data_IF_267432821045
#
_entry.id   IF_267432821045
#
_cell.length_a   1.000
_cell.length_b   1.000
_cell.length_c   1.000
_cell.angle_alpha   90.00
_cell.angle_beta   90.00
_cell.angle_gamma   90.00
#
_symmetry.space_group_name_H-M   'P 1'
#
loop_
_entity.id
_entity.type
_entity.pdbx_description
1 polymer ?
#
# COMPACT_ATOMS: atom_id res chain seq x y z
N UNK A 1 18.19 0.79 -13.70
CA UNK A 1 18.27 2.51 -13.46
C UNK A 1 17.60 3.11 -13.68
N UNK A 2 17.01 4.16 -12.90
CA UNK A 2 15.93 4.84 -12.76
C UNK A 2 16.10 5.85 -13.60
N UNK A 3 14.99 6.22 -14.34
CA UNK A 3 15.13 7.01 -15.32
C UNK A 3 13.85 8.36 -15.11
N UNK A 4 14.49 9.61 -15.11
CA UNK A 4 13.54 10.55 -14.76
C UNK A 4 13.65 11.38 -15.43
N UNK A 5 12.20 12.37 -15.60
CA UNK A 5 11.65 13.08 -17.07
C UNK A 5 10.82 14.11 -16.36
N UNK A 6 11.27 15.61 -16.73
CA UNK A 6 10.90 16.78 -15.99
C UNK A 6 10.11 17.44 -17.54
N UNK A 7 8.84 18.24 -17.26
CA UNK A 7 8.44 18.71 -18.12
C UNK A 7 7.19 20.11 -16.94
N UNK A 8 7.44 21.23 -17.68
CA UNK A 8 6.98 23.13 -17.52
C UNK A 8 6.16 23.09 -18.30
N UNK A 9 5.21 23.94 -17.82
CA UNK A 9 3.90 24.69 -18.26
C UNK A 9 4.06 26.06 -17.63
N UNK A 10 4.58 27.47 -18.32
CA UNK A 10 3.85 28.28 -17.66
C UNK A 10 2.47 28.60 -18.33
N UNK A 11 1.49 29.33 -17.33
CA UNK A 11 0.61 29.35 -16.66
C UNK A 11 0.28 30.97 -16.23
N UNK A 12 0.06 32.18 -17.05
CA UNK A 12 0.16 33.58 -16.51
C UNK A 12 1.47 33.96 -15.76
N UNK A 13 2.43 33.49 -15.94
CA UNK A 13 3.50 33.61 -15.25
C UNK A 13 3.84 33.18 -14.19
N UNK A 14 3.50 31.95 -13.89
CA UNK A 14 3.72 30.93 -12.80
C UNK A 14 4.20 29.77 -13.55
N UNK A 15 5.23 29.25 -13.28
CA UNK A 15 6.32 27.96 -14.22
C UNK A 15 5.44 26.68 -12.75
N UNK A 16 4.76 26.28 -13.35
CA UNK A 16 3.91 24.59 -13.33
C UNK A 16 5.10 23.48 -13.73
N UNK A 17 6.03 22.55 -12.38
CA UNK A 17 6.62 21.55 -12.71
C UNK A 17 5.84 20.55 -12.85
N UNK A 18 6.13 19.19 -13.60
CA UNK A 18 5.76 18.09 -13.04
C UNK A 18 7.11 17.13 -13.48
N UNK A 19 7.27 15.89 -13.00
CA UNK A 19 7.76 15.20 -13.43
C UNK A 19 7.74 13.82 -12.93
N UNK A 20 7.94 12.87 -13.81
CA UNK A 20 8.30 11.15 -13.82
C UNK A 20 9.12 10.25 -13.74
N UNK A 21 9.59 9.40 -12.76
CA UNK A 21 10.39 8.69 -12.61
C UNK A 21 9.69 7.47 -12.48
N UNK A 22 10.77 6.77 -13.50
CA UNK A 22 10.70 5.13 -14.19
C UNK A 22 11.54 4.37 -12.98
N UNK A 23 11.25 3.86 -12.48
CA UNK A 23 12.50 2.65 -11.81
C UNK A 23 11.62 0.78 -11.47
N UNK A 24 12.28 0.61 -12.72
CA UNK A 24 11.46 -0.97 -12.87
C UNK A 24 9.87 -0.70 -13.11
N UNK A 25 9.23 -1.68 -12.55
CA UNK A 25 7.81 -1.61 -12.08
C UNK A 25 7.17 -0.20 -11.53
N UNK A 26 7.84 0.74 -11.16
CA UNK A 26 7.74 1.41 -10.56
C UNK A 26 7.45 3.25 -11.03
N UNK A 27 6.65 3.70 -10.80
CA UNK A 27 5.80 5.03 -11.28
C UNK A 27 5.91 6.23 -10.38
N UNK A 28 6.92 6.62 -10.15
CA UNK A 28 6.77 8.22 -8.92
C UNK A 28 6.68 9.39 -9.83
N UNK A 29 5.62 9.88 -9.62
CA UNK A 29 5.00 11.69 -10.38
C UNK A 29 5.34 12.18 -9.06
N UNK A 30 5.97 13.85 -9.40
CA UNK A 30 5.88 15.14 -8.90
C UNK A 30 5.17 16.37 -9.55
N UNK A 31 4.99 17.01 -9.17
CA UNK A 31 4.25 18.17 -9.45
C UNK A 31 4.18 19.15 -8.28
N UNK A 32 3.97 20.71 -9.08
CA UNK A 32 4.19 22.07 -7.71
C UNK A 32 4.82 23.17 -8.70
N UNK A 33 4.87 24.25 -7.98
CA UNK A 33 5.44 25.47 -8.62
C UNK A 33 6.86 25.24 -8.72
N UNK A 34 7.23 25.73 -9.66
CA UNK A 34 8.44 26.11 -9.66
C UNK A 34 9.04 26.75 -8.50
N UNK A 35 10.14 26.22 -7.49
CA UNK A 35 10.74 27.14 -6.28
C UNK A 35 9.93 26.86 -5.33
N UNK A 36 8.59 26.46 -5.31
CA UNK A 36 7.18 26.08 -4.32
C UNK A 36 7.67 24.46 -3.62
N UNK A 37 6.51 23.74 -2.48
CA UNK A 37 6.55 22.55 -2.20
C UNK A 37 6.04 22.00 -3.68
N UNK A 38 6.65 20.47 -3.60
CA UNK A 38 6.45 19.61 -4.88
C UNK A 38 5.16 18.92 -3.85
N UNK A 39 4.54 18.35 -4.42
CA UNK A 39 3.46 16.88 -4.25
C UNK A 39 3.82 15.93 -5.26
N UNK A 40 3.54 14.75 -4.96
CA UNK A 40 3.49 13.23 -5.66
C UNK A 40 2.82 12.42 -5.29
N UNK A 41 2.75 11.34 -5.91
CA UNK A 41 2.03 10.16 -6.16
C UNK A 41 3.03 8.63 -6.74
N UNK A 42 3.50 8.06 -5.90
CA UNK A 42 3.53 6.37 -6.66
C UNK A 42 2.48 5.70 -7.17
N UNK A 43 2.67 4.72 -7.71
CA UNK A 43 2.04 3.95 -8.05
C UNK A 43 3.52 2.76 -8.40
N UNK A 44 2.74 1.09 -8.21
CA UNK A 44 3.44 0.03 -8.74
C UNK A 44 3.03 -0.70 -9.71
N UNK A 45 3.21 -0.95 -10.91
CA UNK A 45 2.76 -1.60 -12.31
C UNK A 45 2.99 -2.84 -12.13
N UNK A 46 2.24 -3.69 -12.86
CA UNK A 46 2.06 -5.30 -12.96
C UNK A 46 3.61 -5.88 -13.47
N UNK A 47 4.10 -5.37 -14.82
CA UNK A 47 5.37 -5.72 -15.52
C UNK A 47 6.18 -4.34 -15.93
N UNK A 48 7.43 -4.30 -16.04
CA UNK A 48 8.00 -2.96 -16.76
C UNK A 48 7.80 -2.78 -18.44
N UNK A 49 6.77 -3.44 -18.98
CA UNK A 49 6.53 -3.28 -20.31
C UNK A 49 4.84 -2.51 -19.77
N UNK A 50 4.28 -2.38 -18.78
CA UNK A 50 2.95 -1.72 -18.34
C UNK A 50 3.34 -0.39 -17.51
N UNK A 51 4.38 -0.41 -16.87
CA UNK A 51 5.20 0.23 -16.64
C UNK A 51 5.72 1.47 -17.55
N UNK A 52 6.21 1.37 -18.72
CA UNK A 52 6.47 2.02 -19.91
C UNK A 52 5.38 2.38 -20.49
N UNK A 53 4.32 1.53 -20.77
CA UNK A 53 3.18 1.91 -21.32
C UNK A 53 2.53 3.14 -20.88
N UNK A 54 2.28 3.07 -19.20
CA UNK A 54 2.10 4.03 -18.34
C UNK A 54 2.50 5.53 -18.55
N UNK A 55 4.12 4.92 -18.40
CA UNK A 55 4.73 6.34 -18.60
C UNK A 55 4.32 7.58 -19.72
N UNK A 56 4.67 6.46 -20.80
CA UNK A 56 4.33 6.99 -22.36
C UNK A 56 3.24 7.72 -22.45
N UNK A 57 2.06 7.10 -21.64
CA UNK A 57 0.48 7.66 -21.43
C UNK A 57 0.70 9.07 -21.24
N UNK A 58 1.04 8.33 -19.80
CA UNK A 58 1.23 10.00 -18.73
C UNK A 58 2.00 11.64 -19.48
N UNK A 59 3.31 10.98 -19.95
CA UNK A 59 3.82 11.91 -20.81
C UNK A 59 2.92 12.85 -21.96
N UNK A 60 2.42 11.49 -22.68
CA UNK A 60 1.50 11.90 -23.64
C UNK A 60 0.46 13.22 -23.28
N UNK A 61 -0.24 12.68 -22.23
CA UNK A 61 -1.40 13.13 -21.29
C UNK A 61 -0.80 15.11 -20.71
N UNK A 62 0.43 14.78 -20.85
CA UNK A 62 1.10 16.12 -19.95
C UNK A 62 1.31 17.05 -21.21
N UNK A 63 2.02 16.76 -22.10
CA UNK A 63 2.20 17.40 -23.76
C UNK A 63 1.10 17.21 -24.11
N UNK A 64 -0.05 16.56 -24.44
CA UNK A 64 -1.25 17.34 -24.59
C UNK A 64 -2.19 18.44 -23.79
N UNK A 65 -1.82 18.30 -22.80
CA UNK A 65 -2.15 19.75 -21.50
C UNK A 65 -1.02 20.84 -22.25
N UNK A 66 -0.21 20.79 -22.57
CA UNK A 66 0.65 22.02 -22.96
C UNK A 66 2.07 22.26 -21.74
N UNK A 67 2.07 20.75 -21.45
CA UNK A 67 3.62 20.83 -20.78
C UNK A 67 4.88 20.26 -21.90
N UNK A 68 5.97 21.29 -21.43
CA UNK A 68 6.82 21.13 -22.14
C UNK A 68 7.99 20.10 -21.45
N UNK A 69 8.38 18.96 -22.09
CA UNK A 69 9.47 18.66 -21.81
C UNK A 69 11.05 19.49 -21.84
N UNK A 70 11.58 19.20 -20.61
CA UNK A 70 12.77 20.20 -20.24
C UNK A 70 13.85 19.41 -20.24
N UNK A 71 15.28 19.73 -19.99
CA UNK A 71 16.05 19.17 -19.29
C UNK A 71 16.28 19.20 -18.11
N UNK A 72 16.93 18.60 -17.40
CA UNK A 72 16.84 18.60 -15.52
C UNK A 72 17.60 19.80 -15.33
N UNK A 73 16.87 20.51 -14.67
CA UNK A 73 17.27 22.20 -14.16
C UNK A 73 18.77 21.90 -13.68
N UNK A 74 19.16 22.85 -13.02
CA UNK A 74 20.19 22.90 -12.00
C UNK A 74 19.43 22.30 -10.84
N UNK A 75 19.13 21.20 -10.59
CA UNK A 75 18.34 20.30 -9.48
C UNK A 75 19.83 20.64 -8.81
N UNK A 76 20.12 20.76 -7.77
CA UNK A 76 20.79 19.81 -7.05
C UNK A 76 21.56 18.91 -7.56
N UNK A 77 22.43 18.65 -7.71
CA UNK A 77 23.58 17.09 -8.22
C UNK A 77 22.54 16.68 -6.90
N UNK A 78 21.60 15.31 -7.32
CA UNK A 78 21.22 14.35 -5.98
C UNK A 78 23.42 14.30 -5.60
N UNK A 79 23.36 14.96 -4.24
CA UNK A 79 24.52 15.00 -3.79
C UNK A 79 24.79 13.58 -3.55
N UNK A 80 26.19 13.13 -3.64
CA UNK A 80 26.72 11.71 -2.90
C UNK A 80 25.97 11.79 -1.79
N UNK A 81 25.21 10.59 -1.53
CA UNK A 81 24.72 11.00 -0.37
C UNK A 81 25.38 11.39 1.26
N UNK A 82 25.52 12.61 1.27
CA UNK A 82 26.70 12.94 2.39
C UNK A 82 26.40 12.83 3.71
N UNK A 83 25.01 12.29 3.61
CA UNK A 83 24.15 11.17 5.15
C UNK A 83 24.98 10.08 4.79
N UNK A 84 25.16 8.99 4.05
CA UNK A 84 25.49 7.78 3.78
C UNK A 84 25.81 7.42 5.05
N UNK A 85 26.98 7.80 6.10
CA UNK A 85 27.49 6.82 7.16
C UNK A 85 26.63 7.82 8.35
N UNK A 86 25.19 8.68 8.07
CA UNK A 86 24.81 9.58 9.51
C UNK A 86 23.76 8.24 10.03
N UNK A 87 23.45 8.42 10.76
CA UNK A 87 22.75 7.08 11.83
C UNK A 87 21.41 8.29 11.20
N UNK A 88 20.16 7.33 11.56
CA UNK A 88 18.92 7.45 10.94
C UNK A 88 18.18 8.39 11.91
N UNK A 89 18.30 8.13 12.95
CA UNK A 89 17.85 9.48 14.09
C UNK A 89 18.36 10.52 13.45
N UNK A 90 19.30 10.66 13.39
CA UNK A 90 20.16 11.79 12.58
C UNK A 90 19.90 12.55 11.28
N UNK A 91 19.21 11.49 10.48
CA UNK A 91 18.51 11.82 9.16
C UNK A 91 17.12 12.43 9.41
N UNK A 92 16.55 11.81 10.12
CA UNK A 92 15.15 12.10 10.68
C UNK A 92 14.82 13.17 11.04
N UNK A 93 15.84 13.86 11.39
CA UNK A 93 15.92 15.40 12.27
C UNK A 93 15.01 15.98 13.51
N UNK A 94 14.68 14.78 13.63
CA UNK A 94 13.37 14.44 14.59
C UNK A 94 13.68 14.26 16.46
N UNK A 95 15.07 13.84 16.44
CA UNK A 95 16.00 12.84 17.62
C UNK A 95 15.37 13.32 18.65
N UNK A 96 15.12 14.67 19.02
CA UNK A 96 14.62 15.29 20.39
C UNK A 96 13.70 15.01 20.67
N UNK A 97 12.53 14.52 20.10
CA UNK A 97 11.23 14.20 20.00
C UNK A 97 10.87 12.26 19.97
N UNK A 98 11.73 11.44 19.75
CA UNK A 98 11.86 10.00 20.03
C UNK A 98 12.27 10.08 21.28
N UNK A 99 11.42 8.90 21.87
CA UNK A 99 11.77 8.57 23.30
C UNK A 99 12.22 7.30 23.38
N UNK A 100 13.26 6.60 24.00
CA UNK A 100 14.09 5.17 24.12
C UNK A 100 12.27 4.40 24.62
N UNK A 101 11.94 3.17 23.70
CA UNK A 101 10.92 2.58 24.28
C UNK A 101 11.60 1.68 25.33
N UNK A 102 11.40 1.40 27.25
CA UNK A 102 11.73 1.07 27.78
C UNK A 102 11.93 -0.85 27.79
N UNK A 103 13.01 -1.55 27.82
CA UNK A 103 13.34 -3.11 27.64
C UNK A 103 13.55 -3.14 25.98
N UNK A 104 13.55 -2.26 25.04
CA UNK A 104 13.35 -2.42 23.58
C UNK A 104 14.72 -1.84 23.01
N UNK A 105 16.07 -1.92 23.27
CA UNK A 105 16.99 -1.25 23.06
C UNK A 105 17.14 -1.30 21.41
N UNK A 106 17.73 0.16 20.64
CA UNK A 106 17.47 0.46 19.37
C UNK A 106 16.39 0.54 18.69
N UNK A 107 14.93 0.76 19.78
CA UNK A 107 13.55 1.29 19.63
C UNK A 107 13.63 2.48 20.32
N UNK A 108 12.90 3.55 19.19
CA UNK A 108 12.20 4.67 19.72
C UNK A 108 10.77 4.54 19.38
N UNK A 109 10.39 5.81 19.79
CA UNK A 109 8.80 6.31 19.78
C UNK A 109 8.59 7.29 20.21
N UNK A 110 7.77 7.98 19.14
CA UNK A 110 6.81 9.88 19.32
C UNK A 110 5.67 9.32 19.28
N UNK A 111 5.19 10.26 20.23
CA UNK A 111 3.41 10.31 19.93
C UNK A 111 2.90 11.18 19.14
N UNK A 112 1.97 11.37 18.56
CA UNK A 112 1.21 11.72 17.72
C UNK A 112 0.05 12.73 18.49
N UNK A 113 -0.13 13.74 18.95
CA UNK A 113 -1.62 14.03 19.87
C UNK A 113 -2.35 14.85 17.94
N UNK A 114 -2.85 14.10 17.19
CA UNK A 114 -3.39 15.21 16.50
C UNK A 114 -4.88 14.64 16.70
N UNK A 115 -5.49 16.33 16.44
CA UNK A 115 -6.88 16.04 17.12
C UNK A 115 -7.65 16.07 15.90
N UNK A 116 -7.08 16.30 14.93
CA UNK A 116 -8.07 16.58 13.55
C UNK A 116 -7.13 15.22 12.46
N UNK A 117 -7.50 14.58 11.91
CA UNK A 117 -7.02 13.55 10.58
C UNK A 117 -7.48 12.32 11.54
N UNK A 118 -6.32 11.46 11.14
CA UNK A 118 -6.25 9.99 11.64
C UNK A 118 -6.40 9.91 12.83
N UNK A 119 -6.38 10.71 13.89
CA UNK A 119 -6.50 10.81 15.19
C UNK A 119 -5.40 10.59 15.64
N UNK A 120 -5.13 10.36 17.41
CA UNK A 120 -3.62 10.31 18.35
C UNK A 120 -3.10 8.98 17.48
N UNK A 121 -1.54 8.92 17.58
CA UNK A 121 -0.92 7.60 17.35
C UNK A 121 0.34 7.60 17.98
N UNK A 122 0.92 6.48 17.86
CA UNK A 122 2.62 6.24 18.48
C UNK A 122 3.19 5.77 17.38
N UNK A 123 4.15 6.63 16.79
CA UNK A 123 5.05 6.21 15.55
C UNK A 123 6.28 5.65 16.29
N UNK A 124 6.58 4.28 16.27
CA UNK A 124 7.63 3.56 16.50
C UNK A 124 8.64 3.40 15.47
N UNK A 125 10.22 3.87 15.62
CA UNK A 125 10.98 3.48 14.93
C UNK A 125 11.86 2.36 15.53
N UNK A 126 12.11 1.42 14.80
CA UNK A 126 12.98 0.21 15.12
C UNK A 126 14.59 0.21 14.35
N UNK A 127 15.18 0.16 15.13
CA UNK A 127 16.88 0.65 14.71
C UNK A 127 17.19 -0.78 14.06
N UNK A 128 18.16 -0.97 13.18
CA UNK A 128 18.64 -1.98 12.63
C UNK A 128 19.92 -2.06 13.65
N UNK A 129 21.08 -3.26 13.35
CA UNK A 129 22.28 -3.03 14.20
C UNK A 129 23.15 -2.59 14.02
N UNK A 130 23.23 -1.34 12.63
CA UNK A 130 23.97 0.04 12.45
C UNK A 130 23.19 1.18 12.42
N UNK A 131 22.48 1.17 13.47
CA UNK A 131 21.11 2.53 13.44
C UNK A 131 21.29 3.46 12.18
N UNK A 132 21.79 2.88 10.63
CA UNK A 132 21.37 3.61 9.36
C UNK A 132 20.43 3.64 8.58
N UNK A 133 19.50 2.35 9.37
CA UNK A 133 18.31 2.12 8.68
C UNK A 133 17.67 1.52 9.83
N UNK A 134 16.46 1.41 9.73
CA UNK A 134 14.89 0.89 10.47
C UNK A 134 13.74 0.78 9.83
N UNK A 135 12.80 0.29 11.19
CA UNK A 135 11.43 -0.12 10.91
C UNK A 135 10.11 1.27 11.04
N UNK A 136 9.25 1.60 10.61
CA UNK A 136 8.68 2.76 11.16
C UNK A 136 7.31 1.41 10.78
N UNK A 137 6.57 1.24 12.70
CA UNK A 137 5.77 0.84 13.24
C UNK A 137 4.91 2.41 13.31
N UNK A 138 3.31 2.35 12.71
CA UNK A 138 2.51 3.08 13.42
C UNK A 138 1.42 2.34 14.36
N UNK A 139 1.29 3.02 15.35
CA UNK A 139 -0.05 2.46 16.12
C UNK A 139 -1.14 3.39 16.64
N UNK A 140 -2.16 3.15 16.22
CA UNK A 140 -3.14 4.20 16.98
C UNK A 140 -3.50 4.05 18.14
N UNK A 141 -3.58 5.29 18.78
CA UNK A 141 -3.64 5.34 20.54
C UNK A 141 -4.95 4.84 20.49
N UNK A 142 -6.44 4.97 20.07
CA UNK A 142 -7.33 4.01 19.89
C UNK A 142 -6.67 2.24 20.16
N UNK A 143 -7.06 1.77 21.49
CA UNK A 143 -6.87 0.21 21.08
C UNK A 143 -5.24 -0.14 21.26
N UNK A 144 -4.48 0.84 21.61
CA UNK A 144 -2.93 0.90 21.70
C UNK A 144 -3.02 -0.28 23.46
N UNK A 145 -2.18 -1.35 23.03
CA UNK A 145 -1.62 -2.36 24.13
C UNK A 145 -0.22 -2.37 24.52
N UNK A 146 0.50 -1.93 25.32
CA UNK A 146 2.11 -2.20 25.07
C UNK A 146 2.47 -3.64 25.57
N UNK A 147 1.76 -4.22 26.21
CA UNK A 147 2.36 -5.76 26.00
C UNK A 147 2.45 -6.38 25.08
N UNK A 148 1.33 -5.45 23.96
CA UNK A 148 1.32 -6.03 22.78
C UNK A 148 1.96 -5.88 22.15
N UNK A 149 2.69 -4.19 22.24
CA UNK A 149 3.83 -3.79 21.20
C UNK A 149 4.94 -4.15 22.01
N UNK A 150 5.43 -4.79 22.81
CA UNK A 150 6.41 -5.14 23.88
C UNK A 150 6.27 -6.32 22.57
N UNK A 151 5.75 -7.31 22.36
CA UNK A 151 5.62 -8.63 22.23
C UNK A 151 6.05 -8.53 20.35
N UNK A 152 5.33 -7.38 20.10
CA UNK A 152 5.41 -7.44 18.46
C UNK A 152 7.14 -6.56 18.17
N UNK A 153 7.73 -5.89 19.41
CA UNK A 153 9.00 -5.62 19.30
C UNK A 153 10.01 -6.43 19.27
N UNK A 154 9.73 -7.30 20.28
CA UNK A 154 10.76 -8.31 20.42
C UNK A 154 10.66 -9.62 18.99
N UNK A 155 9.54 -9.58 18.44
CA UNK A 155 10.03 -10.52 16.81
C UNK A 155 10.20 -9.58 16.30
N UNK A 156 9.96 -8.19 15.99
CA UNK A 156 10.32 -7.03 14.55
C UNK A 156 11.91 -7.01 14.67
N UNK A 157 12.56 -6.24 16.05
CA UNK A 157 13.58 -6.07 15.97
C UNK A 157 15.08 -7.01 15.26
N UNK A 158 15.10 -8.12 15.51
CA UNK A 158 15.83 -9.10 14.72
C UNK A 158 16.00 -9.29 13.23
N UNK A 159 14.99 -9.00 13.07
CA UNK A 159 14.54 -8.91 11.99
C UNK A 159 13.91 -7.46 10.56
N UNK A 160 14.73 -6.25 11.30
CA UNK A 160 14.57 -5.32 10.50
C UNK A 160 15.56 -5.44 8.94
N UNK A 161 16.82 -6.52 8.93
CA UNK A 161 17.07 -6.67 7.77
C UNK A 161 16.03 -7.10 6.40
N UNK A 162 15.23 -7.98 6.77
CA UNK A 162 14.31 -8.49 5.65
C UNK A 162 13.56 -7.28 5.09
N UNK A 163 13.29 -6.05 5.40
CA UNK A 163 12.53 -5.13 4.50
C UNK A 163 13.88 -4.21 3.46
N UNK A 164 15.44 -4.48 3.94
CA UNK A 164 16.36 -4.26 3.04
C UNK A 164 17.23 -5.06 1.90
N UNK A 165 16.26 -6.61 2.51
CA UNK A 165 17.23 -7.47 1.40
C UNK A 165 17.29 -7.78 -0.25
N UNK A 166 16.41 -6.46 -1.01
CA UNK A 166 16.30 -6.29 -1.81
C UNK A 166 14.94 -6.30 -2.69
N UNK A 167 14.06 -7.75 -1.86
CA UNK A 167 12.68 -8.11 -1.96
C UNK A 167 11.77 -6.55 -1.35
N UNK A 168 10.52 -6.50 -2.22
CA UNK A 168 9.24 -5.31 -1.69
C UNK A 168 8.80 -5.57 -0.28
N UNK A 169 8.35 -6.78 -0.02
CA UNK A 169 8.24 -7.32 0.89
C UNK A 169 8.30 -8.99 1.64
N UNK A 170 7.85 -8.89 2.98
CA UNK A 170 7.73 -10.21 3.44
C UNK A 170 6.56 -10.26 4.39
N UNK A 171 5.71 -11.80 4.26
CA UNK A 171 5.11 -11.71 5.15
C UNK A 171 5.77 -13.23 5.85
N UNK A 172 5.60 -12.66 7.15
CA UNK A 172 5.84 -13.89 7.91
C UNK A 172 5.28 -14.39 9.35
N UNK A 173 4.98 -15.75 9.58
CA UNK A 173 4.28 -15.97 10.91
C UNK A 173 4.58 -15.86 12.17
N UNK A 174 4.20 -15.11 12.83
CA UNK A 174 4.38 -14.92 14.33
C UNK A 174 4.12 -16.46 15.24
N UNK A 175 5.59 -16.62 15.68
CA UNK A 175 5.39 -18.18 16.39
C UNK A 175 4.27 -18.46 17.73
N UNK A 176 3.73 -17.87 17.99
CA UNK A 176 2.38 -17.44 18.57
C UNK A 176 1.55 -15.68 18.16
N UNK A 177 0.17 -15.70 18.33
CA UNK A 177 -0.41 -14.90 17.97
C UNK A 177 -0.40 -13.31 18.81
N UNK A 178 0.13 -12.08 18.88
CA UNK A 178 0.02 -11.28 19.28
C UNK A 178 -1.24 -10.37 19.21
N UNK A 179 -2.32 -10.09 20.42
CA UNK A 179 -3.20 -10.14 20.05
C UNK A 179 -4.42 -11.37 18.71
N UNK A 180 -4.82 -9.86 18.02
CA UNK A 180 -6.06 -10.97 17.12
C UNK A 180 -4.50 -11.20 15.46
N UNK A 181 -3.30 -10.42 15.84
CA UNK A 181 -2.10 -11.00 14.85
C UNK A 181 -1.80 -12.17 14.72
N UNK A 182 -1.51 -12.74 13.39
CA UNK A 182 -0.90 -14.32 13.52
C UNK A 182 0.49 -13.85 12.61
N UNK A 183 0.92 -12.74 12.21
CA UNK A 183 1.44 -12.87 10.71
C UNK A 183 2.11 -11.02 10.82
N UNK A 184 2.75 -10.91 10.19
CA UNK A 184 4.04 -9.62 10.19
C UNK A 184 4.45 -9.56 8.81
N UNK A 185 3.59 -8.41 8.20
CA UNK A 185 3.97 -7.74 7.02
C UNK A 185 5.24 -7.03 7.23
N UNK A 186 6.52 -7.16 6.42
CA UNK A 186 7.61 -6.63 6.31
C UNK A 186 7.64 -5.87 4.81
N UNK A 187 8.24 -4.26 4.89
CA UNK A 187 7.62 -3.61 3.94
C UNK A 187 9.42 -2.92 3.78
N UNK A 188 9.61 -3.54 2.39
CA UNK A 188 11.16 -2.70 1.99
C UNK A 188 10.61 -1.01 1.96
N UNK A 189 11.52 -0.01 1.67
CA UNK A 189 11.16 1.32 1.31
C UNK A 189 11.28 1.87 0.04
N UNK A 190 11.00 0.58 -0.77
CA UNK A 190 10.28 1.04 -1.98
C UNK A 190 8.57 0.75 -2.13
N UNK A 191 8.22 -0.10 -1.75
CA UNK A 191 7.02 0.09 -1.18
C UNK A 191 6.11 0.81 -0.18
N UNK A 192 7.04 1.70 0.59
CA UNK A 192 6.31 2.65 1.55
C UNK A 192 6.60 4.30 1.44
N UNK A 193 6.75 4.20 0.42
CA UNK A 193 7.39 5.76 0.22
C UNK A 193 9.21 5.62 0.44
N UNK A 194 9.72 5.97 -0.37
CA UNK A 194 11.34 6.23 -0.35
C UNK A 194 11.90 7.31 0.70
N UNK A 195 11.44 7.15 1.92
CA UNK A 195 11.41 8.19 2.97
C UNK A 195 12.68 8.03 3.35
N UNK A 196 14.00 9.11 3.66
CA UNK A 196 15.05 9.08 4.71
C UNK A 196 16.05 8.68 3.65
N UNK A 197 15.72 8.83 2.13
CA UNK A 197 16.61 7.47 1.12
C UNK A 197 17.11 6.71 1.17
N UNK A 198 15.83 5.85 1.33
CA UNK A 198 15.67 4.44 1.28
C UNK A 198 15.96 3.85 2.47
N UNK A 199 16.10 4.58 3.96
CA UNK A 199 16.68 3.86 5.24
C UNK A 199 15.74 3.60 6.18
N UNK A 200 14.58 3.55 5.63
CA UNK A 200 12.82 3.70 6.48
C UNK A 200 11.74 2.74 5.40
N UNK A 201 12.21 1.17 5.87
CA UNK A 201 10.93 0.51 5.51
C UNK A 201 9.79 0.61 6.75
N UNK A 202 8.69 -0.01 6.12
CA UNK A 202 7.42 -0.26 7.31
C UNK A 202 7.31 -1.89 7.93
N UNK A 203 6.30 -1.69 9.05
CA UNK A 203 6.14 -3.02 9.45
C UNK A 203 4.60 -2.95 10.13
N UNK A 204 4.14 -4.02 9.60
CA UNK A 204 2.59 -4.09 9.99
C UNK A 204 2.26 -5.79 10.58
N UNK A 205 1.66 -5.32 11.96
CA UNK A 205 1.26 -6.50 12.68
C UNK A 205 -0.23 -7.15 11.58
N UNK A 206 -0.34 -8.09 11.10
CA UNK A 206 -1.56 -8.68 9.75
C UNK A 206 -1.81 -9.90 10.56
N UNK A 207 -3.36 -9.96 9.78
CA UNK A 207 -3.68 -11.50 10.01
C UNK A 207 -3.60 -12.41 8.50
N UNK A 208 -2.84 -13.73 8.82
CA UNK A 208 -3.13 -14.19 7.73
C UNK A 208 -3.77 -14.32 6.26
N UNK A 209 -5.01 -13.68 6.51
CA UNK A 209 -5.99 -13.56 5.34
C UNK A 209 -5.98 -12.27 4.58
N UNK A 210 -4.84 -11.52 4.79
CA UNK A 210 -5.16 -10.32 5.01
C UNK A 210 -4.05 -9.60 3.78
N UNK A 211 -2.87 -10.63 3.52
CA UNK A 211 -1.85 -10.22 2.50
C UNK A 211 -1.60 -11.96 1.96
N UNK A 212 -1.80 -11.81 0.60
CA UNK A 212 -1.52 -13.35 0.17
C UNK A 212 -0.27 -13.75 -0.01
N UNK A 213 0.16 -15.25 -0.14
CA UNK A 213 1.25 -15.38 0.00
C UNK A 213 2.57 -15.58 -1.15
N UNK A 214 1.45 -14.99 -2.21
CA UNK A 214 2.71 -14.79 -3.39
C UNK A 214 2.20 -13.73 -4.47
N UNK A 215 1.61 -12.84 -2.92
CA UNK A 215 1.25 -11.32 -4.07
C UNK A 215 2.25 -10.44 -4.32
N UNK A 216 2.16 -10.25 -5.54
CA UNK A 216 3.26 -9.32 -6.34
C UNK A 216 3.46 -7.78 -5.52
N UNK A 217 4.19 -7.61 -5.50
CA UNK A 217 4.14 -6.03 -4.65
C UNK A 217 3.02 -4.98 -5.33
N UNK A 218 2.44 -4.71 -6.87
CA UNK A 218 1.29 -4.46 -6.74
C UNK A 218 0.30 -4.68 -6.24
N UNK A 219 0.05 -5.99 -5.66
CA UNK A 219 -1.42 -6.47 -4.99
C UNK A 219 -0.83 -6.20 -3.67
N UNK A 220 -0.06 -6.11 -3.08
CA UNK A 220 0.51 -5.32 -1.92
C UNK A 220 0.64 -3.92 -1.47
N UNK A 221 1.22 -3.21 -2.46
CA UNK A 221 0.83 -1.92 -2.18
C UNK A 221 -0.59 -1.27 -2.60
N UNK A 222 -1.75 -1.83 -3.25
CA UNK A 222 -2.88 -1.56 -3.33
C UNK A 222 -3.27 -1.80 -1.74
N UNK A 223 -3.23 -3.09 -1.54
CA UNK A 223 -3.72 -3.03 0.25
C UNK A 223 -2.99 -2.72 1.02
N UNK A 224 -1.81 -1.98 1.23
CA UNK A 224 -1.56 -0.99 2.06
C UNK A 224 -1.72 0.48 2.09
N UNK A 225 -1.47 0.78 0.63
CA UNK A 225 -2.01 2.44 0.22
C UNK A 225 -3.06 2.80 -0.86
N UNK A 226 -3.85 1.76 -1.20
CA UNK A 226 -4.38 1.80 -2.73
C UNK A 226 -6.11 1.20 -2.26
N UNK A 227 -6.76 1.22 -2.94
CA UNK A 227 -8.59 1.46 -3.21
C UNK A 227 -9.29 0.50 -2.04
N UNK A 228 -8.38 -0.41 -1.48
CA UNK A 228 -8.90 -0.94 -0.25
C UNK A 228 -8.03 -1.44 0.38
N UNK A 229 -7.27 -0.42 1.01
CA UNK A 229 -6.58 -0.26 1.57
C UNK A 229 -6.85 -0.99 3.21
N UNK A 230 -5.68 -1.85 3.60
CA UNK A 230 -5.88 -2.14 5.18
C UNK A 230 -6.39 -0.70 6.16
N UNK A 231 -7.40 -1.03 7.09
CA UNK A 231 -7.38 0.08 8.33
C UNK A 231 -6.46 0.44 9.09
N UNK A 232 -6.04 1.20 9.91
CA UNK A 232 -5.32 1.39 10.59
C UNK A 232 -4.72 0.22 11.51
N UNK A 233 -3.28 0.55 11.80
CA UNK A 233 -3.28 -0.69 12.77
C UNK A 233 -3.42 -0.23 14.49
N UNK A 234 -4.72 -0.45 14.62
CA UNK A 234 -5.38 -0.38 16.37
C UNK A 234 -5.20 -2.16 16.51
N UNK A 235 -4.97 -2.34 17.13
CA UNK A 235 -4.50 -3.73 17.81
C UNK A 235 -5.75 -4.57 17.93
N UNK A 236 -6.79 -3.75 18.04
CA UNK A 236 -8.43 -4.16 18.06
C UNK A 236 -9.23 -4.19 16.99
N UNK A 237 -8.38 -3.90 15.20
CA UNK A 237 -9.41 -4.00 14.39
C UNK A 237 -9.54 -5.35 13.89
N UNK A 238 -10.78 -5.44 13.44
CA UNK A 238 -11.68 -6.77 12.63
C UNK A 238 -10.57 -6.92 11.51
N UNK A 239 -10.74 -8.23 11.05
CA UNK A 239 -10.09 -8.78 10.01
C UNK A 239 -9.69 -8.14 8.51
N UNK A 240 -9.40 -8.24 7.90
CA UNK A 240 -9.36 -7.11 6.31
C UNK A 240 -9.20 -8.45 5.27
N UNK A 241 -9.77 -9.44 4.97
CA UNK A 241 -9.50 -10.22 4.18
C UNK A 241 -9.12 -9.77 2.88
N UNK A 242 -8.36 -10.54 2.09
CA UNK A 242 -7.81 -10.13 0.41
C UNK A 242 -8.76 -10.35 -0.13
N UNK A 243 -9.74 -9.50 -1.32
CA UNK A 243 -10.38 -9.01 -1.76
C UNK A 243 -10.06 -8.89 -3.37
N UNK A 244 -9.73 -9.98 -4.14
CA UNK A 244 -9.40 -9.72 -5.56
C UNK A 244 -10.41 -10.20 -6.19
N UNK A 245 -10.75 -9.48 -7.03
CA UNK A 245 -12.15 -9.44 -8.06
C UNK A 245 -11.63 -9.50 -9.63
N UNK A 246 -12.41 -10.36 -10.45
CA UNK A 246 -12.34 -10.54 -11.85
C UNK A 246 -13.96 -10.76 -12.16
N UNK A 247 -14.27 -9.68 -12.84
CA UNK A 247 -15.81 -10.18 -13.28
C UNK A 247 -16.16 -9.63 -14.80
N UNK A 248 -17.34 -10.04 -15.25
CA UNK A 248 -17.88 -9.75 -16.71
C UNK A 248 -19.53 -10.10 -16.43
N UNK A 249 -20.07 -8.79 -15.95
CA UNK A 249 -21.59 -9.09 -15.93
C UNK A 249 -22.15 -8.16 -16.71
N UNK A 250 -23.49 -9.01 -16.72
CA UNK A 250 -23.95 -8.49 -18.26
C UNK A 250 -25.54 -8.54 -18.22
N UNK A 251 -26.24 -7.44 -18.45
CA UNK A 251 -27.73 -7.57 -18.37
C UNK A 251 -28.55 -6.40 -19.59
N UNK A 252 -28.98 -7.53 -20.80
CA UNK A 252 -29.47 -6.57 -21.55
C UNK A 252 -30.32 -5.35 -21.75
N UNK A 253 -31.38 -5.26 -20.52
CA UNK A 253 -31.87 -4.40 -20.18
C UNK A 253 -31.40 -3.05 -19.06
N UNK A 254 -30.00 -3.58 -18.81
CA UNK A 254 -29.45 -2.65 -17.94
C UNK A 254 -29.89 -3.03 -16.07
N UNK A 255 -28.63 -2.64 -15.92
CA UNK A 255 -28.80 -3.02 -14.10
C UNK A 255 -29.29 -1.35 -13.24
N UNK A 256 -30.06 -1.46 -12.70
CA UNK A 256 -30.74 -0.30 -12.04
C UNK A 256 -30.02 0.35 -11.15
N UNK A 257 -29.64 -0.77 -10.43
CA UNK A 257 -28.77 0.01 -9.22
C UNK A 257 -27.39 0.65 -9.83
N UNK A 258 -27.17 0.82 -11.31
CA UNK A 258 -25.88 1.32 -11.73
C UNK A 258 -26.33 2.57 -12.77
N UNK A 259 -27.55 3.04 -13.25
CA UNK A 259 -28.52 3.52 -13.60
C UNK A 259 -28.71 2.94 -15.13
N UNK A 260 -28.86 1.69 -15.45
CA UNK A 260 -29.41 1.52 -16.41
C UNK A 260 -27.99 1.07 -17.45
N UNK A 261 -26.63 0.79 -16.73
CA UNK A 261 -25.60 0.31 -17.01
C UNK A 261 -25.57 -1.01 -17.82
N UNK A 262 -25.76 -1.40 -18.88
CA UNK A 262 -25.46 -2.97 -19.17
C UNK A 262 -24.69 -3.58 -19.17
N UNK A 263 -23.21 -3.10 -18.53
CA UNK A 263 -22.24 -4.09 -18.35
C UNK A 263 -21.40 -3.51 -16.97
N UNK A 264 -20.58 -4.39 -16.73
CA UNK A 264 -19.19 -4.05 -15.04
C UNK A 264 -18.25 -5.21 -15.60
N UNK A 265 -17.28 -4.72 -15.83
CA UNK A 265 -16.26 -5.40 -16.22
C UNK A 265 -15.03 -4.97 -15.68
N UNK A 266 -14.66 -6.08 -15.34
CA UNK A 266 -13.00 -6.38 -15.07
C UNK A 266 -12.22 -7.72 -15.65
N UNK A 267 -10.90 -7.09 -16.42
CA UNK A 267 -10.56 -8.21 -17.35
C UNK A 267 -9.59 -9.37 -16.22
N UNK A 268 -8.79 -8.50 -15.39
CA UNK A 268 -7.87 -9.15 -14.48
C UNK A 268 -7.70 -9.14 -13.09
N UNK A 269 -7.36 -9.61 -12.39
CA UNK A 269 -7.77 -10.04 -11.05
C UNK A 269 -7.59 -8.75 -10.47
N UNK A 270 -7.87 -7.77 -9.56
CA UNK A 270 -7.92 -6.50 -8.97
C UNK A 270 -8.15 -6.29 -7.58
N UNK A 271 -7.58 -5.30 -6.89
CA UNK A 271 -8.21 -5.64 -5.54
C UNK A 271 -9.24 -4.66 -5.29
N UNK A 272 -10.62 -4.65 -4.90
CA UNK A 272 -11.24 -3.78 -4.75
C UNK A 272 -11.91 -4.13 -2.90
N UNK A 273 -12.48 -2.84 -2.83
CA UNK A 273 -13.15 -3.15 -1.48
C UNK A 273 -14.66 -3.75 -1.57
N UNK A 274 -14.98 -4.07 0.21
CA UNK A 274 -15.92 -5.25 0.13
C UNK A 274 -16.87 -4.65 -0.57
N UNK A 275 -17.34 -3.25 -0.14
CA UNK A 275 -18.53 -2.68 -0.86
C UNK A 275 -18.80 -3.27 -2.16
N UNK A 276 -17.43 -3.56 -3.11
CA UNK A 276 -17.89 -4.04 -4.65
C UNK A 276 -18.47 -5.90 -4.86
N UNK A 277 -17.75 -6.38 -3.59
CA UNK A 277 -18.35 -8.10 -3.86
C UNK A 277 -19.72 -7.88 -3.40
N UNK A 278 -19.93 -7.23 -2.37
CA UNK A 278 -21.32 -7.12 -2.09
C UNK A 278 -22.24 -6.63 -3.05
N UNK A 279 -22.10 -5.70 -3.73
CA UNK A 279 -22.69 -5.13 -5.08
C UNK A 279 -22.58 -6.12 -6.09
N UNK A 280 -21.60 -6.51 -6.61
CA UNK A 280 -21.14 -7.73 -7.10
C UNK A 280 -22.49 -9.22 -7.16
N UNK A 281 -22.19 -9.53 -5.90
CA UNK A 281 -23.11 -10.89 -5.48
C UNK A 281 -24.75 -10.09 -5.59
N UNK A 282 -25.00 -9.15 -5.39
CA UNK A 282 -26.68 -8.60 -5.75
C UNK A 282 -26.89 -8.57 -6.51
N UNK A 283 -25.93 -8.04 -7.99
CA UNK A 283 -26.09 -7.51 -9.36
C UNK A 283 -26.18 -9.33 -9.70
N UNK A 284 -25.70 -10.31 -9.49
CA UNK A 284 -25.32 -11.36 -10.19
C UNK A 284 -26.71 -12.43 -10.27
N UNK A 285 -27.74 -12.16 -9.57
CA UNK A 285 -28.91 -13.46 -9.92
C UNK A 285 -29.66 -11.92 -11.36
N UNK A 286 -29.62 -11.16 -11.45
CA UNK A 286 -30.22 -10.43 -12.24
C UNK A 286 -29.62 -10.44 -14.02
N UNK A 287 -27.73 -11.08 -13.50
CA UNK A 287 -27.33 -10.73 -14.68
C UNK A 287 -27.71 -11.85 -15.58
N UNK A 288 -27.37 -11.95 -16.82
CA UNK A 288 -27.46 -12.36 -17.90
C UNK A 288 -26.74 -13.75 -18.12
N UNK A 289 -27.02 -15.32 -18.31
CA UNK A 289 -26.10 -16.71 -18.01
C UNK A 289 -25.10 -16.66 -18.32
N UNK A 290 -24.19 -15.43 -19.38
CA UNK A 290 -22.87 -15.47 -19.60
C UNK A 290 -21.69 -14.58 -18.56
N UNK A 291 -22.71 -14.30 -17.48
CA UNK A 291 -22.18 -13.46 -16.94
C UNK A 291 -21.00 -14.29 -15.50
N UNK A 292 -20.08 -13.39 -15.03
CA UNK A 292 -18.83 -14.30 -14.60
C UNK A 292 -18.93 -13.02 -13.23
N UNK A 293 -18.47 -13.86 -11.96
CA UNK A 293 -17.62 -12.87 -10.95
C UNK A 293 -16.27 -14.00 -10.31
N UNK A 294 -15.10 -13.65 -10.31
CA UNK A 294 -14.71 -14.45 -9.63
C UNK A 294 -13.65 -13.65 -8.62
N UNK A 295 -13.84 -14.47 -7.08
CA UNK A 295 -13.52 -13.79 -6.03
C UNK A 295 -12.20 -14.76 -6.00
N UNK A 296 -11.07 -13.84 -5.18
CA UNK A 296 -9.75 -15.04 -5.29
C UNK A 296 -9.34 -14.24 -3.43
N UNK A 297 -9.22 -16.02 -3.27
CA UNK A 297 -8.66 -15.29 -1.91
C UNK A 297 -7.29 -15.20 -1.58
N UNK A 298 -6.70 -15.23 0.02
CA UNK A 298 -5.31 -14.72 0.32
C UNK A 298 -4.78 -15.91 -0.34
N UNK A 299 -5.12 -16.94 -0.49
CA UNK A 299 -4.57 -18.58 -0.92
C UNK A 299 -4.34 -18.96 -2.18
N UNK A 300 -4.74 -17.95 -3.48
CA UNK A 300 -4.81 -17.89 -4.64
C UNK A 300 -6.71 -18.61 -5.05
N UNK A 301 -7.33 -19.19 -4.05
CA UNK A 301 -8.24 -19.95 -4.60
C UNK A 301 -9.20 -19.58 -5.08
N UNK A 302 -9.81 -19.75 -6.00
CA UNK A 302 -11.32 -18.78 -6.72
C UNK A 302 -12.53 -19.60 -6.46
N UNK A 303 -13.49 -18.16 -5.85
CA UNK A 303 -14.62 -19.01 -6.05
C UNK A 303 -15.45 -17.84 -6.87
N UNK A 304 -16.28 -19.15 -7.76
CA UNK A 304 -16.62 -19.04 -8.73
C UNK A 304 -17.32 -18.71 -8.87
N UNK A 305 -18.98 -17.64 -9.29
CA UNK A 305 -19.96 -17.27 -8.90
C UNK A 305 -20.97 -16.79 -10.96
N UNK A 306 -21.85 -17.77 -10.56
CA UNK A 306 -22.83 -17.61 -12.03
C UNK A 306 -23.93 -17.05 -11.27
N UNK A 307 -24.87 -16.70 -12.45
CA UNK A 307 -26.48 -16.64 -11.82
C UNK A 307 -27.23 -17.53 -11.98
N UNK A 308 -26.52 -18.78 -12.18
CA UNK A 308 -27.51 -19.94 -11.91
C UNK A 308 -26.99 -20.96 -10.80
N UNK A 309 -25.53 -20.16 -10.44
CA UNK A 309 -24.86 -20.55 -8.69
C UNK A 309 -24.91 -19.26 -7.94
N UNK A 310 -25.62 -18.49 -7.55
CA UNK A 310 -25.56 -17.24 -6.83
C UNK A 310 -25.05 -17.76 -5.34
N UNK A 311 -24.26 -16.69 -4.92
CA UNK A 311 -23.54 -16.94 -3.52
C UNK A 311 -24.05 -15.79 -2.80
N UNK A 312 -23.99 -15.99 -1.36
CA UNK A 312 -24.41 -15.38 -0.41
C UNK A 312 -23.52 -14.23 -0.37
N UNK A 313 -22.92 -13.04 0.83
CA UNK A 313 -22.10 -12.70 1.35
C UNK A 313 -21.62 -13.51 1.93
N UNK A 314 -22.07 -13.91 3.17
CA UNK A 314 -22.11 -15.17 4.42
C UNK A 314 -20.92 -16.21 3.81
N UNK A 315 -21.23 -16.32 2.27
CA UNK A 315 -20.46 -17.32 1.93
C UNK A 315 -19.30 -17.16 1.21
N UNK A 316 -19.38 -15.91 0.80
CA UNK A 316 -17.80 -15.10 0.20
C UNK A 316 -17.00 -14.75 1.18
N UNK A 317 -17.76 -14.35 2.41
CA UNK A 317 -16.89 -13.62 3.82
C UNK A 317 -16.55 -15.46 4.06
N UNK A 318 -16.61 -16.32 4.41
CA UNK A 318 -15.93 -17.78 4.63
C UNK A 318 -15.39 -18.10 3.73
N UNK A 319 -15.22 -18.21 2.64
CA UNK A 319 -14.12 -18.32 1.34
C UNK A 319 -13.02 -17.10 2.09
N UNK A 320 -13.46 -16.10 1.91
CA UNK A 320 -12.00 -15.17 1.93
C UNK A 320 -11.28 -15.11 3.38
N UNK A 321 -12.00 -15.31 4.67
CA UNK A 321 -11.36 -15.29 6.12
C UNK A 321 -10.69 -17.04 6.39
N UNK A 322 -11.28 -17.46 5.14
CA UNK A 322 -11.01 -19.34 5.65
C UNK A 322 -11.08 -19.96 7.00
N UNK A 323 -11.43 -21.27 7.01
CA UNK A 323 -11.57 -21.92 7.90
C UNK A 323 -10.93 -21.91 9.18
N UNK A 324 -9.77 -20.91 9.46
CA UNK A 324 -9.36 -20.71 10.93
C UNK A 324 -9.58 -19.20 11.92
N UNK A 325 -10.57 -18.74 10.68
CA UNK A 325 -11.11 -17.31 11.46
C UNK A 325 -12.56 -17.31 11.62
N UNK A 326 -13.38 -18.45 10.97
CA UNK A 326 -15.02 -18.68 11.22
C UNK A 326 -15.14 -19.58 12.66
N UNK A 327 -14.54 -19.96 13.20
CA UNK A 327 -14.56 -20.15 14.57
C UNK A 327 -15.08 -19.91 16.30
N UNK A 328 -14.68 -18.26 15.29
CA UNK A 328 -14.29 -17.56 16.81
C UNK A 328 -15.92 -16.56 17.14
#
# INVERSE_FOLDING_TARGET
>A
MAETRYFEKNDKGVVRRWHITLDGIRCHMGWGVAGGAMRGSSMTLDDEAHALRHVTMKISEKERAGYVEVAPGPQAKAEPDTEADVRLLEVIRYGDKYEPVAGHAGVVVRFHDRMAGPGPFYDYCILGEDAGRGLSLVVKKPGHDEAMVSAFLDFVRPRVGLAFDGRSHHKVPLPAPIGPFDHVLFCGPSLTAVNYGGRLGRVFPIRDCEIGDEDTETFVEARIQGRNSMPSTTWDREPFPVIDLKFDLRRADGFEDMGGRTSLREKTFKVYPRAMVERALRLMPQADAGSVLEIRNYRHHVLKVTPEQPRTLDEADRFLLGPALTAS
#
